data_IF_720769789379
#
_entry.id   IF_720769789379
#
_cell.length_a   1.000
_cell.length_b   1.000
_cell.length_c   1.000
_cell.angle_alpha   90.00
_cell.angle_beta   90.00
_cell.angle_gamma   90.00
#
_symmetry.space_group_name_H-M   'P 1'
#
loop_
_entity.id
_entity.type
_entity.pdbx_description
1 polymer ?
#
# COMPACT_ATOMS: atom_id res chain seq x y z
N UNK A 1 0.09 8.32 3.38
CA UNK A 1 0.40 9.73 3.00
C UNK A 1 0.36 10.72 4.27
N UNK A 2 1.67 11.30 3.83
CA UNK A 2 2.01 12.51 4.88
C UNK A 2 1.77 13.59 4.47
N UNK A 3 0.83 14.81 5.31
CA UNK A 3 0.60 16.04 4.51
C UNK A 3 2.02 17.16 4.96
N UNK A 4 2.22 18.84 4.16
CA UNK A 4 3.33 19.44 4.89
C UNK A 4 2.99 19.83 6.64
N UNK A 5 2.35 19.81 6.81
CA UNK A 5 1.56 20.28 8.32
C UNK A 5 2.11 18.60 9.28
N UNK A 6 2.33 17.73 8.74
CA UNK A 6 2.34 16.34 9.31
C UNK A 6 1.36 15.82 10.03
N UNK A 7 0.21 15.41 8.98
CA UNK A 7 -0.99 14.89 9.33
C UNK A 7 -0.73 14.10 8.50
N UNK A 8 -1.47 12.35 9.23
CA UNK A 8 -0.91 11.35 8.42
C UNK A 8 -2.55 10.25 8.18
N UNK A 9 -2.09 9.53 6.86
CA UNK A 9 -3.73 9.02 6.61
C UNK A 9 -3.06 7.72 5.91
N UNK A 10 -4.05 6.49 5.75
CA UNK A 10 -3.79 5.75 5.41
C UNK A 10 -3.96 5.33 4.33
N UNK A 11 -2.97 5.34 2.97
CA UNK A 11 -3.17 5.16 1.90
C UNK A 11 -3.67 4.08 1.24
N UNK A 12 -3.35 2.93 1.82
CA UNK A 12 -4.55 1.88 1.49
C UNK A 12 -4.08 0.67 2.60
N UNK A 13 -4.90 -0.38 2.47
CA UNK A 13 -4.97 -1.31 3.47
C UNK A 13 -5.41 -0.78 5.07
N UNK A 14 -5.54 -2.29 5.51
CA UNK A 14 -5.99 -1.25 7.76
C UNK A 14 -4.97 -1.62 8.57
N UNK A 15 -5.07 -1.22 9.12
CA UNK A 15 -4.21 -1.06 10.57
C UNK A 15 -5.06 -2.84 11.63
N UNK A 16 -5.67 -3.23 11.19
CA UNK A 16 -6.11 -4.00 12.21
C UNK A 16 -6.48 -5.45 11.41
N UNK A 17 -6.16 -5.31 10.54
CA UNK A 17 -6.56 -6.77 9.89
C UNK A 17 -5.29 -6.98 8.94
N UNK A 18 -4.65 -7.99 9.40
CA UNK A 18 -2.91 -8.05 8.67
C UNK A 18 -3.68 -9.54 7.63
N UNK A 19 -3.74 -9.83 6.21
CA UNK A 19 -4.14 -10.65 5.39
C UNK A 19 -3.67 -10.41 4.16
N UNK A 20 -3.38 -11.30 2.97
CA UNK A 20 -3.15 -10.97 1.59
C UNK A 20 -4.11 -10.98 0.94
N UNK A 21 -5.00 -9.75 0.73
CA UNK A 21 -6.09 -9.43 -0.16
C UNK A 21 -5.81 -8.38 -1.52
N UNK A 22 -5.99 -8.74 -2.77
CA UNK A 22 -6.09 -7.48 -3.29
C UNK A 22 -7.52 -7.04 -3.93
N UNK A 23 -7.63 -5.75 -4.01
CA UNK A 23 -8.84 -4.90 -4.29
C UNK A 23 -8.02 -3.77 -4.48
N UNK A 24 -9.34 -2.41 -4.64
CA UNK A 24 -9.42 -1.08 -4.45
C UNK A 24 -8.47 -1.07 -3.23
N UNK A 25 -7.75 0.40 -3.00
CA UNK A 25 -6.85 0.97 -1.93
C UNK A 25 -7.65 0.67 -0.22
N UNK A 26 -9.17 0.62 -0.17
CA UNK A 26 -9.94 0.36 0.97
C UNK A 26 -10.22 -1.15 1.14
N UNK A 27 -10.05 -1.96 0.14
CA UNK A 27 -10.98 -3.54 0.61
C UNK A 27 -9.01 -4.53 0.30
N UNK A 28 -8.13 -3.70 -0.24
CA UNK A 28 -6.89 -4.14 0.19
C UNK A 28 -6.23 -4.52 1.25
N UNK A 29 -5.78 -5.98 1.91
CA UNK A 29 -4.71 -6.04 3.08
C UNK A 29 -3.59 -6.08 2.93
N UNK A 30 -2.99 -6.33 3.73
CA UNK A 30 -1.29 -6.51 3.53
C UNK A 30 -0.79 -7.20 4.86
N UNK A 31 0.08 -8.29 4.76
CA UNK A 31 0.11 -9.26 5.96
C UNK A 31 1.43 -9.09 6.69
N UNK A 32 2.82 -8.24 6.02
CA UNK A 32 3.84 -8.01 6.62
C UNK A 32 4.70 -7.79 5.51
N UNK A 33 4.85 -6.21 5.71
CA UNK A 33 5.44 -5.18 4.54
C UNK A 33 6.68 -5.09 4.94
N UNK A 34 7.69 -5.36 3.73
CA UNK A 34 9.38 -5.91 3.99
C UNK A 34 9.54 -4.72 3.56
N UNK A 35 9.28 -4.20 2.31
CA UNK A 35 9.86 -3.29 1.39
C UNK A 35 8.95 -2.04 0.54
N UNK A 36 9.24 -1.13 -0.20
CA UNK A 36 7.97 -0.47 -0.90
C UNK A 36 9.17 0.43 -1.76
N UNK A 37 8.74 0.46 -3.05
CA UNK A 37 9.19 1.59 -4.05
C UNK A 37 8.23 1.84 -5.39
N UNK A 38 8.62 3.21 -5.48
CA UNK A 38 7.65 3.50 -6.59
C UNK A 38 8.34 3.74 -8.07
N UNK A 39 7.48 4.13 -8.76
CA UNK A 39 8.12 4.17 -10.30
C UNK A 39 7.66 5.66 -10.47
N UNK A 40 7.98 6.18 -11.99
CA UNK A 40 8.08 7.44 -12.37
C UNK A 40 6.83 7.88 -12.64
N UNK A 41 5.66 6.89 -12.79
CA UNK A 41 4.45 7.05 -13.39
C UNK A 41 2.90 6.97 -11.84
N UNK A 42 3.83 6.69 -10.74
CA UNK A 42 3.31 6.78 -9.31
C UNK A 42 2.91 5.72 -8.37
N UNK A 43 3.18 4.41 -9.57
CA UNK A 43 2.63 3.17 -8.79
C UNK A 43 3.42 2.72 -8.12
N UNK A 44 3.12 2.12 -6.71
CA UNK A 44 3.71 1.52 -5.62
C UNK A 44 3.98 -0.33 -6.08
N UNK A 45 5.22 -0.62 -6.07
CA UNK A 45 5.84 -1.48 -5.20
C UNK A 45 5.98 -2.54 -4.31
N UNK A 46 4.96 -3.37 -3.44
CA UNK A 46 5.14 -3.83 -2.14
C UNK A 46 5.82 -4.91 -2.25
N UNK A 47 6.87 -5.23 -1.51
CA UNK A 47 6.84 -6.59 -1.03
C UNK A 47 6.23 -6.65 0.10
N UNK A 48 5.53 -7.63 0.05
CA UNK A 48 4.16 -8.29 1.28
C UNK A 48 4.52 -9.73 1.40
N UNK A 49 4.97 -9.92 2.74
CA UNK A 49 5.21 -11.51 3.02
C UNK A 49 6.39 -12.03 1.69
N UNK A 50 5.34 -12.96 1.38
CA UNK A 50 6.21 -13.51 0.15
C UNK A 50 5.96 -13.18 -1.38
N UNK A 51 4.95 -11.99 -1.41
CA UNK A 51 4.38 -11.30 -2.50
C UNK A 51 4.94 -10.02 -3.21
N UNK A 52 5.27 -9.90 -4.22
CA UNK A 52 5.53 -8.55 -5.10
C UNK A 52 4.33 -7.99 -5.67
N UNK A 53 3.93 -7.39 -5.15
CA UNK A 53 2.77 -6.47 -5.23
C UNK A 53 2.52 -4.78 -5.96
N UNK A 54 1.32 -4.92 -6.84
CA UNK A 54 1.71 -3.50 -6.96
C UNK A 54 0.29 -2.78 -6.95
N UNK A 55 0.40 -1.31 -6.29
CA UNK A 55 -0.68 -0.70 -6.24
C UNK A 55 -0.70 0.27 -7.35
N UNK A 56 -1.67 0.62 -8.49
CA UNK A 56 -1.71 1.38 -9.07
C UNK A 56 -2.02 2.49 -8.96
N UNK A 57 -1.48 3.87 -9.56
CA UNK A 57 -2.03 4.62 -9.39
C UNK A 57 -3.18 5.32 -10.45
N UNK A 58 -4.10 5.31 -9.96
CA UNK A 58 -5.24 5.69 -10.49
C UNK A 58 -5.75 7.07 -10.88
N UNK A 59 -5.94 7.53 -12.07
CA UNK A 59 -5.94 8.94 -12.18
C UNK A 59 -7.26 9.50 -11.73
#
# INVERSE_FOLDING_TARGET
MVSPTGETKVFAGSNSDAAIVDGGISKARFKYIWAIAADRQGNLYVFDDHYLRKIEKVE
#
